data_IF_731004321245
#
_entry.id   IF_731004321245
#
_cell.length_a   1.000
_cell.length_b   1.000
_cell.length_c   1.000
_cell.angle_alpha   90.00
_cell.angle_beta   90.00
_cell.angle_gamma   90.00
#
_symmetry.space_group_name_H-M   'P 1'
#
loop_
_entity.id
_entity.type
_entity.pdbx_description
1 polymer ?
#
# COMPACT_ATOMS: atom_id res chain seq x y z
N UNK A 1 22.83 -7.97 -0.95
CA UNK A 1 21.76 -9.24 -1.14
C UNK A 1 20.63 -9.04 -0.11
N UNK A 2 20.75 -8.30 0.73
CA UNK A 2 19.25 -7.99 1.79
C UNK A 2 18.09 -7.51 0.78
N UNK A 3 18.28 -6.20 0.12
CA UNK A 3 17.16 -5.14 -0.44
C UNK A 3 16.54 -6.89 -1.48
N UNK A 4 17.13 -7.53 -2.16
CA UNK A 4 16.91 -8.38 -3.17
C UNK A 4 15.64 -9.18 -2.45
N UNK A 5 16.29 -9.74 -1.38
CA UNK A 5 15.57 -10.72 -0.93
C UNK A 5 14.34 -10.32 0.38
N UNK A 6 14.26 -9.29 0.22
CA UNK A 6 13.58 -8.41 0.65
C UNK A 6 12.09 -7.93 -0.34
N UNK A 7 12.94 -7.43 -1.42
CA UNK A 7 11.77 -7.22 -2.62
C UNK A 7 11.31 -8.75 -2.84
N UNK A 8 11.42 -9.96 -2.94
CA UNK A 8 11.04 -11.16 -3.20
C UNK A 8 10.21 -11.24 -2.43
N UNK A 9 10.49 -11.36 -1.19
CA UNK A 9 9.72 -11.45 -0.07
C UNK A 9 8.35 -10.57 0.35
N UNK A 10 8.31 -8.48 -0.25
CA UNK A 10 7.31 -8.39 -0.17
C UNK A 10 6.72 -8.87 -1.52
N UNK A 11 6.59 -9.00 -2.75
CA UNK A 11 6.26 -9.52 -4.07
C UNK A 11 5.22 -10.49 -3.37
N UNK A 12 6.04 -11.42 -2.54
CA UNK A 12 5.30 -13.27 -1.83
C UNK A 12 3.92 -12.45 -0.90
N UNK A 13 4.03 -11.42 -0.23
CA UNK A 13 3.26 -11.61 0.82
C UNK A 13 2.14 -10.36 -0.10
N UNK A 14 2.20 -9.80 -0.68
CA UNK A 14 1.04 -9.13 -1.18
C UNK A 14 -0.12 -9.83 -1.91
N UNK A 15 0.31 -11.00 -2.84
CA UNK A 15 -1.17 -12.16 -2.79
C UNK A 15 -1.83 -12.49 -1.20
N UNK A 16 -0.99 -12.73 -0.48
CA UNK A 16 -1.93 -12.77 0.92
C UNK A 16 -2.16 -11.68 1.67
N UNK A 17 -1.50 -10.22 1.28
CA UNK A 17 -2.39 -9.16 2.03
C UNK A 17 -3.92 -9.21 0.80
N UNK A 18 -3.82 -9.02 -0.22
CA UNK A 18 -4.99 -9.11 -1.08
C UNK A 18 -6.24 -9.88 -0.66
N UNK A 19 -5.78 -11.08 -0.33
CA UNK A 19 -6.25 -12.00 0.21
C UNK A 19 -7.38 -12.03 1.65
N UNK A 20 -6.14 -11.38 2.29
CA UNK A 20 -6.88 -10.74 3.48
C UNK A 20 -7.79 -9.90 3.59
N UNK A 21 -7.28 -8.64 2.50
CA UNK A 21 -8.18 -7.98 2.55
C UNK A 21 -9.61 -8.33 2.11
N UNK A 22 -9.85 -9.16 1.00
CA UNK A 22 -10.81 -9.72 0.53
C UNK A 22 -11.75 -10.00 1.57
N UNK A 23 -10.80 -11.51 2.44
CA UNK A 23 -11.75 -11.67 3.68
C UNK A 23 -12.20 -10.88 4.73
N UNK A 24 -11.51 -9.73 4.87
CA UNK A 24 -12.07 -8.57 5.58
C UNK A 24 -13.21 -8.26 5.11
N UNK A 25 -13.39 -7.63 3.98
CA UNK A 25 -14.59 -6.95 2.87
C UNK A 25 -15.48 -8.28 3.58
N UNK A 26 -15.74 -9.15 2.75
CA UNK A 26 -16.76 -10.52 3.33
C UNK A 26 -17.09 -10.67 5.13
N UNK A 27 -15.98 -10.16 5.76
CA UNK A 27 -16.31 -10.18 7.41
C UNK A 27 -17.09 -9.03 7.86
N UNK A 28 -17.08 -7.73 7.62
CA UNK A 28 -17.69 -6.33 7.34
C UNK A 28 -18.59 -6.72 6.39
N UNK A 29 -19.19 -7.06 5.68
CA UNK A 29 -20.38 -7.12 5.02
C UNK A 29 -21.26 -8.29 5.94
N UNK A 30 -21.07 -9.47 6.52
CA UNK A 30 -21.73 -10.11 7.34
C UNK A 30 -21.64 -9.82 8.47
N UNK A 31 -20.94 -8.78 9.43
CA UNK A 31 -21.15 -8.10 10.08
C UNK A 31 -22.20 -6.92 10.01
N UNK A 32 -22.38 -6.26 9.21
CA UNK A 32 -23.01 -5.58 9.11
C UNK A 32 -24.77 -6.01 8.79
N UNK A 33 -24.89 -7.01 7.77
CA UNK A 33 -25.92 -7.51 7.67
C UNK A 33 -26.67 -7.86 8.94
N UNK A 34 -25.81 -9.18 9.45
CA UNK A 34 -26.02 -9.33 11.02
C UNK A 34 -26.85 -8.48 12.03
N UNK A 35 -26.02 -7.08 11.93
CA UNK A 35 -26.55 -5.78 13.24
C UNK A 35 -27.83 -4.98 12.38
N UNK A 36 -27.73 -5.34 10.93
CA UNK A 36 -29.34 -4.74 10.01
C UNK A 36 -30.38 -6.03 10.43
N UNK A 37 -30.41 -6.92 10.70
CA UNK A 37 -31.37 -8.12 10.65
C UNK A 37 -31.64 -8.16 12.28
N UNK A 38 -30.41 -7.71 13.21
CA UNK A 38 -30.48 -7.30 14.98
C UNK A 38 -31.66 -6.05 14.95
N UNK A 39 -31.82 -5.62 14.20
CA UNK A 39 -32.11 -3.59 14.22
C UNK A 39 -30.58 -3.09 15.51
N UNK A 40 -29.30 -3.63 15.55
CA UNK A 40 -28.42 -2.74 16.78
C UNK A 40 -27.66 -1.61 15.75
N UNK A 41 -26.74 -1.12 16.72
CA UNK A 41 -25.87 -0.11 15.97
C UNK A 41 -24.71 -0.89 16.11
N UNK A 42 -23.48 -0.33 15.46
CA UNK A 42 -22.11 -0.73 15.59
C UNK A 42 -21.19 0.54 15.85
N UNK A 43 -20.72 0.10 16.68
CA UNK A 43 -19.59 1.17 17.43
C UNK A 43 -18.45 1.28 16.18
N UNK A 44 -18.37 2.63 16.00
CA UNK A 44 -16.71 2.41 14.93
C UNK A 44 -15.65 3.77 15.73
N UNK A 45 -14.68 2.68 15.65
CA UNK A 45 -13.44 3.74 16.06
C UNK A 45 -12.38 3.65 15.26
N UNK A 46 -11.87 4.94 14.38
CA UNK A 46 -10.90 5.32 13.64
C UNK A 46 -9.50 4.76 14.04
N UNK A 47 -9.53 4.46 15.51
CA UNK A 47 -7.94 3.94 15.92
C UNK A 47 -8.18 2.41 16.12
N UNK A 48 -9.54 1.91 16.26
CA UNK A 48 -9.72 0.56 16.07
C UNK A 48 -9.37 -0.34 14.38
N UNK A 49 -10.07 0.54 13.94
CA UNK A 49 -10.16 -0.05 12.50
C UNK A 49 -9.31 0.48 11.40
N UNK A 50 -8.35 2.15 11.73
CA UNK A 50 -7.23 2.17 10.66
C UNK A 50 -5.91 2.63 11.84
N UNK A 51 -5.38 1.70 11.32
CA UNK A 51 -3.62 2.13 12.31
C UNK A 51 -3.34 3.48 11.39
N UNK A 52 -3.96 4.66 11.08
CA UNK A 52 -3.67 6.07 10.84
C UNK A 52 -3.13 6.34 11.73
N UNK A 53 -1.67 6.41 11.70
CA UNK A 53 -0.92 7.63 12.78
C UNK A 53 -1.61 8.50 12.49
N UNK A 54 -2.42 8.97 13.61
CA UNK A 54 -2.09 10.06 14.22
C UNK A 54 -0.77 10.90 14.82
N UNK A 55 -0.10 11.42 14.52
CA UNK A 55 0.58 12.26 14.43
C UNK A 55 0.49 12.15 16.04
N UNK A 56 0.80 11.41 17.13
CA UNK A 56 0.72 11.87 18.07
C UNK A 56 1.91 12.20 18.63
N UNK A 57 2.42 13.68 18.16
CA UNK A 57 2.74 14.74 18.15
C UNK A 57 2.51 15.46 19.48
N UNK A 58 3.36 15.48 20.66
CA UNK A 58 3.23 16.35 21.74
C UNK A 58 2.21 17.81 21.72
N UNK A 59 1.52 18.34 22.66
CA UNK A 59 1.03 19.68 22.73
C UNK A 59 2.20 20.84 22.33
N UNK A 60 1.42 21.60 21.22
CA UNK A 60 2.43 22.62 20.29
C UNK A 60 2.99 23.05 21.57
N UNK A 61 4.21 23.39 21.62
CA UNK A 61 4.36 24.30 22.57
C UNK A 61 4.31 25.72 22.04
N UNK A 62 3.38 26.77 22.97
CA UNK A 62 3.34 27.86 22.48
C UNK A 62 3.94 29.10 21.89
N UNK A 63 4.86 28.37 20.59
CA UNK A 63 5.31 29.57 20.03
C UNK A 63 6.21 29.29 19.05
N UNK A 64 5.09 29.35 18.08
CA UNK A 64 5.63 29.35 16.52
C UNK A 64 4.26 29.97 16.26
N UNK A 65 3.72 31.11 15.61
CA UNK A 65 2.94 32.08 14.79
C UNK A 65 3.40 31.71 13.18
N UNK A 66 2.75 30.35 12.51
CA UNK A 66 2.56 31.03 11.47
C UNK A 66 1.15 30.21 11.14
N UNK A 67 0.44 30.77 10.28
CA UNK A 67 -0.84 30.89 9.41
C UNK A 67 -1.50 29.62 9.41
N UNK A 68 -2.67 29.06 9.61
CA UNK A 68 -3.38 27.79 9.46
C UNK A 68 -2.96 27.68 7.58
N UNK A 69 -2.48 26.75 7.30
CA UNK A 69 -2.21 26.27 6.32
C UNK A 69 -3.09 24.75 6.29
N UNK A 70 -4.09 24.89 5.85
CA UNK A 70 -5.26 24.98 5.46
C UNK A 70 -4.75 23.15 4.38
N UNK A 71 -4.00 22.52 5.32
CA UNK A 71 -3.82 21.09 4.84
C UNK A 71 -5.06 20.71 4.13
N UNK A 72 -5.14 20.66 2.84
CA UNK A 72 -6.45 19.56 1.97
C UNK A 72 -6.57 18.30 2.57
N UNK A 73 -7.28 18.24 4.01
CA UNK A 73 -6.70 17.34 4.60
C UNK A 73 -8.45 16.13 3.73
N UNK A 74 -8.10 15.09 3.15
CA UNK A 74 -8.28 14.40 2.14
C UNK A 74 -10.21 14.15 2.97
N UNK A 75 -11.24 14.91 2.06
CA UNK A 75 -12.54 14.73 2.42
C UNK A 75 -12.84 14.01 3.37
N UNK A 76 -12.52 12.68 2.69
CA UNK A 76 -13.02 11.32 3.36
C UNK A 76 -12.36 11.01 4.20
N UNK A 77 -10.67 11.69 5.31
CA UNK A 77 -10.29 11.31 6.52
C UNK A 77 -10.69 12.56 7.07
N UNK A 78 -11.34 13.46 6.73
CA UNK A 78 -11.96 14.36 7.40
C UNK A 78 -13.50 13.88 8.36
N UNK A 79 -14.29 13.36 6.86
CA UNK A 79 -15.52 12.60 6.99
C UNK A 79 -15.24 11.27 8.09
N UNK A 80 -14.10 10.96 8.53
CA UNK A 80 -14.10 9.68 9.19
C UNK A 80 -14.17 10.16 10.34
N UNK A 81 -13.23 10.92 10.67
CA UNK A 81 -13.05 11.47 12.21
C UNK A 81 -14.46 12.38 12.51
N UNK A 82 -15.09 13.10 12.13
CA UNK A 82 -16.21 13.14 12.38
C UNK A 82 -17.11 11.78 12.70
N UNK A 83 -17.40 10.69 11.95
CA UNK A 83 -18.13 9.58 13.12
C UNK A 83 -17.53 8.45 13.63
N UNK A 84 -15.76 9.31 14.24
CA UNK A 84 -14.88 8.34 15.59
C UNK A 84 -15.70 8.48 16.63
N UNK A 85 -15.60 7.48 17.39
CA UNK A 85 -16.36 7.29 18.68
C UNK A 85 -18.08 7.15 18.94
N UNK A 86 -18.49 6.82 17.45
CA UNK A 86 -20.28 7.28 17.92
C UNK A 86 -20.56 5.52 17.04
N UNK A 87 -22.04 5.57 17.81
CA UNK A 87 -22.49 3.88 17.25
C UNK A 87 -23.26 4.30 16.11
N UNK A 88 -22.64 3.79 15.00
CA UNK A 88 -23.64 3.80 13.46
C UNK A 88 -24.39 2.76 12.99
N UNK A 89 -25.26 3.53 12.44
CA UNK A 89 -25.88 2.64 11.33
C UNK A 89 -25.53 1.89 10.58
N UNK A 90 -25.94 0.49 10.87
CA UNK A 90 -24.80 -0.67 9.91
C UNK A 90 -24.78 -0.27 8.34
N UNK A 91 -25.34 -0.10 7.84
CA UNK A 91 -24.78 0.95 6.33
C UNK A 91 -23.81 1.86 6.45
N UNK A 92 -23.84 2.39 7.62
CA UNK A 92 -22.87 4.14 7.62
C UNK A 92 -21.70 3.45 8.41
N UNK A 93 -21.61 2.35 9.36
CA UNK A 93 -20.61 1.98 10.12
C UNK A 93 -19.46 0.83 8.48
N UNK A 94 -20.31 0.45 7.33
CA UNK A 94 -19.80 -0.52 6.41
C UNK A 94 -19.21 0.58 5.93
N UNK A 95 -20.10 1.62 5.09
CA UNK A 95 -18.97 2.50 4.16
C UNK A 95 -18.22 3.22 4.94
N UNK A 96 -18.39 3.33 6.49
CA UNK A 96 -17.52 4.23 7.23
C UNK A 96 -15.35 2.91 7.31
N UNK A 97 -15.69 2.04 7.69
CA UNK A 97 -15.27 0.97 7.16
C UNK A 97 -14.51 0.83 5.92
N UNK A 98 -15.23 0.39 4.64
CA UNK A 98 -14.89 0.27 3.74
C UNK A 98 -14.19 1.69 3.29
N UNK A 99 -14.67 2.75 3.92
CA UNK A 99 -13.75 3.99 3.24
C UNK A 99 -12.23 3.97 3.72
N UNK A 100 -12.22 3.33 4.76
CA UNK A 100 -10.90 3.13 6.07
C UNK A 100 -9.77 2.10 4.48
N UNK A 101 -10.20 0.92 4.53
CA UNK A 101 -9.70 0.15 3.71
C UNK A 101 -9.39 0.81 2.36
N UNK A 102 -9.90 1.20 2.06
CA UNK A 102 -9.99 2.07 0.81
C UNK A 102 -8.97 2.64 0.48
N UNK A 103 -8.41 3.84 1.64
CA UNK A 103 -7.38 4.52 1.58
C UNK A 103 -5.94 3.86 1.90
N UNK A 104 -5.95 2.42 2.60
CA UNK A 104 -4.86 1.49 3.03
C UNK A 104 -4.65 1.06 1.69
N UNK A 105 -5.43 0.72 0.38
CA UNK A 105 -5.05 0.08 -1.02
C UNK A 105 -5.00 0.94 -1.72
N UNK A 106 -5.39 1.95 -1.72
CA UNK A 106 -5.19 2.98 -2.97
C UNK A 106 -4.19 4.58 -2.77
N UNK A 107 -4.06 4.52 -1.27
CA UNK A 107 -3.34 5.62 -0.89
C UNK A 107 -4.15 7.05 -0.88
N UNK A 108 -4.02 7.67 0.01
CA UNK A 108 -4.63 9.40 0.05
C UNK A 108 -4.02 9.95 -1.49
N UNK A 109 -5.09 10.22 -1.99
CA UNK A 109 -5.14 10.51 -3.47
C UNK A 109 -4.02 11.36 -3.86
N UNK A 110 -3.09 10.99 -4.81
CA UNK A 110 -1.85 11.68 -4.67
C UNK A 110 -1.71 12.89 -5.34
N UNK A 111 -1.16 13.89 -4.22
CA UNK A 111 -1.28 15.26 -4.77
C UNK A 111 -0.02 15.09 -5.83
N UNK A 112 -0.04 15.78 -6.82
CA UNK A 112 1.18 15.64 -7.85
C UNK A 112 2.01 17.05 -7.44
N UNK A 113 1.99 17.48 -6.16
CA UNK A 113 3.10 18.47 -5.71
C UNK A 113 4.68 17.47 -5.41
N UNK A 114 5.49 18.44 -5.65
CA UNK A 114 6.89 18.25 -5.29
C UNK A 114 6.91 18.35 -3.57
N UNK A 115 7.89 17.37 -3.57
CA UNK A 115 8.41 17.10 -1.93
C UNK A 115 8.17 18.21 -0.49
N UNK A 116 6.96 17.83 -0.26
CA UNK A 116 7.01 17.99 1.26
C UNK A 116 7.53 16.89 2.04
N UNK A 117 8.40 16.77 2.81
CA UNK A 117 9.07 15.44 3.75
C UNK A 117 8.00 15.35 4.84
N UNK A 118 6.76 15.31 4.88
CA UNK A 118 6.17 14.63 5.56
C UNK A 118 5.49 13.02 4.86
N UNK A 119 6.25 12.18 5.92
CA UNK A 119 5.38 10.89 5.29
C UNK A 119 4.38 10.44 5.03
N UNK A 120 3.90 10.60 3.58
CA UNK A 120 2.27 10.87 3.35
C UNK A 120 2.19 9.13 3.34
N UNK A 121 1.24 8.42 4.06
CA UNK A 121 1.11 6.86 3.62
C UNK A 121 0.73 6.46 2.35
N UNK A 122 1.84 5.34 2.08
CA UNK A 122 1.74 5.41 1.22
C UNK A 122 0.50 3.75 0.69
N UNK A 123 -0.44 4.08 0.15
CA UNK A 123 -1.04 3.02 -0.59
C UNK A 123 -0.69 1.40 -1.24
N UNK A 124 -1.38 0.31 -0.39
CA UNK A 124 -0.42 -0.94 -1.42
C UNK A 124 -0.22 -0.61 -2.58
N UNK A 125 -1.12 0.13 -3.46
CA UNK A 125 -1.21 0.19 -5.42
C UNK A 125 0.26 1.08 -5.18
N UNK A 126 0.80 1.78 -4.52
CA UNK A 126 2.06 2.69 -4.89
C UNK A 126 3.10 1.64 -4.19
N UNK A 127 3.06 1.37 -3.29
CA UNK A 127 4.39 0.31 -2.79
C UNK A 127 4.31 -0.79 -4.18
N UNK A 128 3.15 -1.69 -4.48
CA UNK A 128 3.38 -2.39 -5.85
C UNK A 128 4.43 -1.26 -6.83
N UNK A 129 3.68 -0.49 -7.20
CA UNK A 129 4.73 0.59 -8.41
C UNK A 129 5.95 0.85 -8.29
N UNK A 130 6.31 0.89 -6.73
CA UNK A 130 7.32 1.09 -6.44
C UNK A 130 8.73 0.10 -6.51
N UNK A 131 8.08 -1.12 -6.08
CA UNK A 131 8.19 -2.98 -6.18
C UNK A 131 8.82 -2.87 -7.87
N UNK A 132 7.59 -2.76 -8.81
CA UNK A 132 7.53 -2.84 -9.95
C UNK A 132 9.35 -2.23 -10.77
N UNK A 133 9.15 -0.38 -10.36
CA UNK A 133 10.34 0.24 -10.83
C UNK A 133 11.44 0.01 -10.47
N UNK A 134 11.20 -0.45 -8.87
CA UNK A 134 12.69 -0.71 -8.56
C UNK A 134 12.82 -2.24 -8.74
N UNK A 135 12.07 -3.02 -9.33
CA UNK A 135 12.77 -4.48 -10.28
C UNK A 135 13.20 -4.05 -11.56
N UNK A 136 13.04 -3.15 -12.21
CA UNK A 136 12.70 -2.87 -13.65
C UNK A 136 14.28 -2.18 -13.33
N UNK A 137 14.83 -1.12 -12.76
CA UNK A 137 15.99 -0.27 -12.81
C UNK A 137 16.91 -1.28 -12.42
N UNK A 138 16.86 -2.32 -11.62
CA UNK A 138 17.94 -3.36 -10.75
C UNK A 138 18.38 -4.25 -12.42
N UNK A 139 17.39 -4.58 -12.76
CA UNK A 139 17.33 -5.00 -14.21
C UNK A 139 17.93 -4.50 -15.44
N UNK A 140 17.37 -3.61 -15.32
CA UNK A 140 18.28 -2.48 -16.82
C UNK A 140 19.80 -2.50 -15.80
N UNK A 141 20.20 -1.99 -14.93
CA UNK A 141 21.34 -1.65 -14.35
C UNK A 141 22.56 -3.08 -15.10
N UNK A 142 22.00 -4.27 -14.55
CA UNK A 142 22.58 -5.81 -14.85
C UNK A 142 22.42 -5.57 -16.39
N UNK A 143 21.69 -5.18 -16.90
CA UNK A 143 21.66 -5.58 -18.55
C UNK A 143 22.45 -4.58 -19.14
N UNK A 144 22.43 -3.68 -19.09
CA UNK A 144 23.92 -2.60 -19.29
C UNK A 144 25.03 -2.98 -18.50
N UNK A 145 25.46 -3.63 -17.79
CA UNK A 145 26.82 -4.13 -17.29
C UNK A 145 27.34 -5.28 -18.12
N UNK A 146 26.25 -6.13 -18.27
CA UNK A 146 26.35 -6.88 -19.14
C UNK A 146 26.69 -7.11 -20.82
N UNK A 147 25.93 -5.99 -21.41
CA UNK A 147 25.87 -5.26 -22.57
C UNK A 147 27.71 -4.43 -22.72
N UNK A 148 27.76 -3.57 -21.62
CA UNK A 148 29.14 -2.96 -21.52
C UNK A 148 30.42 -4.22 -21.22
N UNK A 149 30.59 -5.11 -20.89
CA UNK A 149 31.16 -6.18 -20.87
C UNK A 149 32.40 -6.41 -19.64
N UNK A 150 31.78 -5.22 -18.77
CA UNK A 150 32.23 -5.20 -16.91
C UNK A 150 31.90 -5.90 -16.52
N UNK A 151 31.29 -7.03 -16.47
CA UNK A 151 30.67 -7.73 -15.45
C UNK A 151 31.79 -8.94 -15.51
N UNK A 152 32.25 -9.45 -14.33
CA UNK A 152 33.42 -10.47 -14.34
C UNK A 152 32.62 -12.06 -14.54
N UNK A 153 33.43 -12.69 -15.48
CA UNK A 153 33.58 -13.88 -16.40
C UNK A 153 33.09 -14.98 -14.75
N UNK A 154 33.36 -14.60 -13.84
CA UNK A 154 33.02 -15.65 -12.52
C UNK A 154 32.53 -14.96 -11.55
N UNK A 155 31.55 -14.00 -11.67
CA UNK A 155 31.03 -13.59 -10.22
C UNK A 155 30.41 -14.53 -9.42
N UNK A 156 30.56 -14.93 -8.77
CA UNK A 156 29.90 -15.57 -7.86
C UNK A 156 28.18 -14.87 -7.08
N UNK A 157 28.49 -14.14 -7.44
CA UNK A 157 27.43 -12.92 -7.33
C UNK A 157 25.85 -13.07 -8.34
N UNK A 158 26.48 -13.45 -9.50
CA UNK A 158 25.58 -13.46 -10.89
C UNK A 158 25.01 -14.67 -10.66
N UNK A 159 23.86 -14.84 -10.56
CA UNK A 159 22.98 -16.23 -10.62
C UNK A 159 22.92 -16.83 -11.88
N UNK A 160 23.67 -16.11 -12.78
CA UNK A 160 23.33 -16.58 -14.82
C UNK A 160 24.54 -16.53 -15.13
N UNK A 161 25.48 -17.53 -15.61
CA UNK A 161 26.74 -17.77 -16.14
C UNK A 161 26.57 -16.30 -17.50
N UNK A 162 27.89 -15.45 -17.67
CA UNK A 162 28.15 -14.57 -18.28
C UNK A 162 27.67 -14.94 -20.03
N UNK A 163 27.72 -16.47 -19.96
CA UNK A 163 27.56 -17.01 -21.36
C UNK A 163 26.26 -17.23 -21.38
N UNK A 164 25.48 -16.91 -20.59
CA UNK A 164 24.09 -16.93 -21.28
C UNK A 164 23.00 -15.96 -22.10
N UNK A 165 22.39 -15.71 -23.00
CA UNK A 165 22.00 -14.67 -23.08
C UNK A 165 21.34 -14.04 -22.24
N UNK A 166 21.34 -12.35 -22.27
CA UNK A 166 20.20 -11.78 -21.15
C UNK A 166 18.85 -12.18 -21.02
N UNK A 167 18.21 -12.80 -19.97
CA UNK A 167 16.81 -13.49 -19.67
C UNK A 167 15.56 -12.60 -20.30
N UNK A 168 15.02 -12.33 -21.12
CA UNK A 168 14.01 -12.23 -21.50
C UNK A 168 13.18 -11.20 -20.50
N UNK A 169 13.03 -10.18 -20.04
CA UNK A 169 11.73 -9.39 -19.07
C UNK A 169 11.08 -9.96 -18.75
N UNK A 170 9.84 -11.32 -19.36
CA UNK A 170 9.01 -11.43 -18.84
C UNK A 170 9.07 -12.89 -18.33
N UNK A 171 10.26 -13.24 -18.26
CA UNK A 171 11.03 -14.68 -17.61
C UNK A 171 11.97 -14.72 -16.31
N UNK A 172 11.72 -13.55 -15.83
CA UNK A 172 12.24 -12.92 -14.42
C UNK A 172 11.61 -12.54 -13.52
N UNK A 173 11.73 -14.29 -12.51
CA UNK A 173 11.15 -14.76 -11.83
C UNK A 173 10.13 -13.66 -11.12
N UNK A 174 11.27 -12.04 -10.15
CA UNK A 174 11.23 -11.23 -9.82
C UNK A 174 9.51 -10.89 -10.48
N UNK A 175 9.56 -10.02 -11.79
CA UNK A 175 9.27 -9.55 -12.39
C UNK A 175 7.45 -10.41 -12.87
N UNK A 176 7.61 -11.46 -12.31
CA UNK A 176 6.40 -12.41 -12.94
C UNK A 176 5.85 -12.21 -11.54
N UNK A 177 6.47 -12.26 -10.09
CA UNK A 177 5.82 -12.06 -8.34
C UNK A 177 5.13 -10.86 -8.64
N UNK A 178 6.40 -9.59 -8.93
CA UNK A 178 5.05 -8.19 -9.20
C UNK A 178 3.98 -8.37 -9.49
N UNK A 179 3.94 -8.51 -11.19
CA UNK A 179 2.95 -8.77 -11.92
C UNK A 179 1.79 -9.28 -11.36
N UNK A 180 1.92 -10.60 -10.85
CA UNK A 180 0.90 -11.89 -10.03
C UNK A 180 0.05 -11.11 -8.70
N UNK A 181 0.88 -10.14 -8.42
CA UNK A 181 0.54 -9.40 -7.11
C UNK A 181 -0.25 -8.09 -7.70
N UNK A 182 0.51 -7.49 -8.98
CA UNK A 182 -0.38 -6.12 -9.73
C UNK A 182 -1.67 -7.00 -9.90
N UNK A 183 -1.70 -7.34 -10.52
CA UNK A 183 -3.42 -8.58 -10.77
C UNK A 183 -4.03 -9.01 -9.67
N UNK A 184 -3.54 -9.44 -8.56
CA UNK A 184 -3.97 -9.67 -7.33
C UNK A 184 -4.87 -8.09 -6.53
N UNK A 185 -4.13 -7.14 -7.21
CA UNK A 185 -5.14 -5.64 -6.23
C UNK A 185 -6.02 -5.26 -7.43
N UNK A 186 -5.77 -5.32 -8.87
CA UNK A 186 -6.67 -5.43 -9.90
C UNK A 186 -7.78 -5.93 -9.00
N UNK A 187 -8.23 -7.45 -8.84
CA UNK A 187 -9.07 -8.12 -8.49
C UNK A 187 -9.76 -7.37 -7.01
N UNK A 188 -9.10 -7.02 -6.29
CA UNK A 188 -9.33 -6.63 -5.03
C UNK A 188 -10.29 -4.87 -5.69
N UNK A 189 -11.56 -5.23 -6.00
CA UNK A 189 -12.13 -3.85 -6.36
C UNK A 189 -12.60 -3.61 -4.54
N UNK A 190 -12.52 -2.45 -4.12
CA UNK A 190 -12.98 -2.46 -3.13
C UNK A 190 -14.18 -0.62 -3.19
N UNK A 191 -15.24 -1.78 -3.76
CA UNK A 191 -16.35 -1.08 -4.13
C UNK A 191 -17.29 -0.15 -3.15
#
# INVERSE_FOLDING_TARGET
>A
MQAFQSLMLLGALLPSACNAYASILEMVDDEAAAAAAAGCALFFSLKRVGGLRHDDEDPPSPSASSAPEEEEQEPVLLALRRLDGRHLEPDTWRRAVRAVLKMDVYGPAAADGPTTTTTTHKGLWQVVAQLEEAARRRHQIADELLASGLLPPRSRYLMAPASQPPCPPEQRNCVRIVETARMALERLVIS
#
